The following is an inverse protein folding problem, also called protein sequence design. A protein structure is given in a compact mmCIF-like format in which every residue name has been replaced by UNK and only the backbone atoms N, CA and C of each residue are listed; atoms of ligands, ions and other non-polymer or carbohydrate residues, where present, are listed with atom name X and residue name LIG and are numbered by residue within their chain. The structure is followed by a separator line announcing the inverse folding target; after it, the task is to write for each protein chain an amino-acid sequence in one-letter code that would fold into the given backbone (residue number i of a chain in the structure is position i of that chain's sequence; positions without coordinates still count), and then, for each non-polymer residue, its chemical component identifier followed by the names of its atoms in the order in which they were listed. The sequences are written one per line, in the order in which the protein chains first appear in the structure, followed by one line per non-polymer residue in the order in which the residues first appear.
data_IF_671762391763
#
_entry.id   IF_671762391763
#
_cell.length_a   1.000
_cell.length_b   1.000
_cell.length_c   1.000
_cell.angle_alpha   90.00
_cell.angle_beta   90.00
_cell.angle_gamma   90.00
#
_symmetry.space_group_name_H-M   'P 1'
#
loop_
_entity.id
_entity.type
_entity.pdbx_description
1 polymer ?
#
# COMPACT_ATOMS: atom_id res chain seq x y z
N UNK A 1 -14.28 3.16 -16.03
CA UNK A 1 -13.91 1.29 -15.30
C UNK A 1 -12.22 1.49 -15.61
N UNK A 2 -11.26 1.09 -14.45
CA UNK A 2 -9.99 0.25 -14.66
C UNK A 2 -10.38 -0.53 -15.13
N UNK A 3 -9.96 -0.90 -16.50
CA UNK A 3 -10.13 -2.35 -17.02
C UNK A 3 -8.85 -2.85 -16.88
N UNK A 4 -8.19 -4.23 -16.38
CA UNK A 4 -7.03 -4.84 -16.05
C UNK A 4 -7.27 -5.63 -17.46
N UNK A 5 -6.19 -6.02 -17.97
CA UNK A 5 -6.36 -6.64 -19.21
C UNK A 5 -6.55 -8.25 -18.69
N UNK A 6 -7.84 -9.10 -19.37
CA UNK A 6 -8.09 -10.13 -18.80
C UNK A 6 -7.13 -11.27 -18.47
N UNK A 7 -5.62 -11.13 -18.84
CA UNK A 7 -4.45 -11.84 -17.94
C UNK A 7 -4.10 -11.63 -16.86
N UNK A 8 -4.24 -10.20 -16.82
CA UNK A 8 -3.86 -9.59 -15.60
C UNK A 8 -5.25 -9.85 -14.58
N UNK A 9 -6.31 -9.56 -14.70
CA UNK A 9 -7.36 -9.94 -13.72
C UNK A 9 -7.52 -11.52 -13.64
N UNK A 10 -7.02 -12.17 -14.65
CA UNK A 10 -7.20 -13.75 -14.11
C UNK A 10 -5.97 -14.26 -13.22
N UNK A 11 -4.74 -13.64 -13.49
CA UNK A 11 -3.59 -14.22 -12.88
C UNK A 11 -3.77 -13.41 -11.37
N UNK A 12 -4.28 -12.24 -11.04
CA UNK A 12 -5.18 -11.48 -9.67
C UNK A 12 -5.83 -12.83 -9.00
N UNK A 13 -6.73 -12.93 -9.56
CA UNK A 13 -7.84 -14.12 -9.08
C UNK A 13 -7.57 -15.13 -8.54
N UNK A 14 -6.51 -15.75 -10.17
CA UNK A 14 -5.90 -17.18 -9.29
C UNK A 14 -4.52 -17.58 -8.03
N UNK A 15 -3.99 -15.97 -8.07
CA UNK A 15 -3.29 -15.59 -6.95
C UNK A 15 -3.93 -15.28 -5.70
N UNK A 16 -4.62 -14.72 -5.64
CA UNK A 16 -5.40 -14.61 -4.76
C UNK A 16 -6.33 -15.65 -3.88
N UNK A 17 -6.90 -16.34 -4.72
CA UNK A 17 -7.50 -17.99 -4.44
C UNK A 17 -6.15 -19.04 -3.62
N UNK A 18 -5.42 -18.96 -4.66
CA UNK A 18 -4.25 -19.95 -3.87
C UNK A 18 -3.66 -19.44 -2.53
N UNK A 19 -3.38 -18.67 -2.20
CA UNK A 19 -2.46 -17.78 -1.16
C UNK A 19 -3.65 -17.15 0.11
N UNK A 20 -4.85 -17.05 -0.43
CA UNK A 20 -6.02 -16.53 0.64
C UNK A 20 -6.11 -15.31 1.08
N UNK A 21 -5.45 -14.49 -0.11
CA UNK A 21 -5.33 -12.82 -0.08
C UNK A 21 -6.63 -12.27 -0.66
N UNK A 22 -6.66 -10.81 -0.61
CA UNK A 22 -7.79 -10.49 -1.00
C UNK A 22 -7.61 -9.70 -2.28
N UNK A 23 -7.93 -10.29 -3.29
CA UNK A 23 -8.28 -9.79 -4.63
C UNK A 23 -7.61 -8.24 -5.16
N UNK A 24 -8.63 -7.23 -4.38
CA UNK A 24 -8.19 -6.05 -4.02
C UNK A 24 -7.18 -5.43 -3.75
N UNK A 25 -6.11 -6.14 -2.89
CA UNK A 25 -4.93 -5.83 -2.49
C UNK A 25 -4.29 -6.02 -3.71
N UNK A 26 -3.54 -6.99 -4.40
CA UNK A 26 -3.37 -7.66 -5.30
C UNK A 26 -2.92 -6.09 -6.75
N UNK A 27 -4.74 -6.17 -6.85
CA UNK A 27 -5.23 -5.06 -7.63
C UNK A 27 -4.49 -3.28 -7.49
N UNK A 28 -4.92 -3.13 -6.39
CA UNK A 28 -4.25 -1.65 -5.43
C UNK A 28 -2.76 -1.42 -6.06
N UNK A 29 -1.99 -2.70 -5.23
CA UNK A 29 -0.73 -2.71 -5.70
C UNK A 29 -0.49 -2.85 -7.23
N UNK A 30 -1.38 -3.69 -8.02
CA UNK A 30 -0.57 -3.63 -9.53
C UNK A 30 -1.08 -2.20 -9.71
N UNK A 31 -2.04 -1.64 -9.56
CA UNK A 31 -2.06 0.02 -9.78
C UNK A 31 -1.39 0.89 -9.48
N UNK A 32 -0.78 0.52 -8.32
CA UNK A 32 0.54 1.94 -7.40
C UNK A 32 1.45 1.22 -8.37
N UNK A 33 2.02 -0.04 -9.03
CA UNK A 33 3.12 -0.03 -9.37
C UNK A 33 3.45 0.14 -10.40
N UNK A 34 2.11 0.11 -11.28
CA UNK A 34 2.23 -0.13 -12.97
C UNK A 34 1.26 0.51 -13.83
N UNK A 35 0.32 0.78 -12.76
CA UNK A 35 -0.95 0.99 -13.31
C UNK A 35 -1.87 -0.12 -14.55
N UNK A 36 -1.38 -1.33 -13.73
CA UNK A 36 -1.93 -2.34 -13.73
C UNK A 36 -0.91 -2.71 -15.35
N UNK A 37 0.35 -2.16 -16.21
CA UNK A 37 0.59 -2.46 -17.17
C UNK A 37 1.66 -3.67 -16.75
N UNK A 38 1.72 -4.71 -17.23
CA UNK A 38 2.50 -5.89 -17.06
C UNK A 38 3.82 -6.00 -17.78
N UNK A 39 3.78 -5.00 -18.74
CA UNK A 39 4.90 -4.80 -19.82
C UNK A 39 5.71 -3.66 -19.01
N UNK A 40 5.26 -2.32 -17.95
CA UNK A 40 6.01 -1.84 -17.36
C UNK A 40 7.41 -2.44 -17.00
N UNK A 41 8.07 -0.93 -17.38
CA UNK A 41 9.75 -1.03 -17.32
C UNK A 41 9.65 0.51 -16.55
N UNK A 42 10.71 0.60 -15.45
CA UNK A 42 11.24 1.75 -15.14
C UNK A 42 12.50 1.98 -15.65
N UNK A 43 12.89 2.97 -16.06
CA UNK A 43 14.47 3.41 -17.09
C UNK A 43 15.39 3.80 -16.04
N UNK A 44 15.49 3.83 -14.91
CA UNK A 44 16.43 4.22 -13.44
C UNK A 44 16.65 2.99 -12.89
N UNK A 45 16.05 1.47 -12.69
CA UNK A 45 16.34 0.58 -12.55
C UNK A 45 16.07 -1.11 -13.01
N UNK A 46 16.50 -1.65 -12.34
CA UNK A 46 15.88 -3.23 -12.69
C UNK A 46 14.11 -3.37 -12.07
N UNK A 47 14.04 -1.99 -11.73
CA UNK A 47 12.39 -2.57 -11.41
C UNK A 47 11.43 -2.78 -12.90
N UNK A 48 10.66 -4.02 -12.50
CA UNK A 48 9.62 -4.17 -14.15
C UNK A 48 8.52 -5.04 -13.49
N UNK A 49 7.74 -5.17 -15.26
CA UNK A 49 6.51 -5.94 -14.79
C UNK A 49 5.18 -5.20 -13.89
N UNK A 50 4.15 -6.22 -13.64
CA UNK A 50 3.10 -5.78 -13.26
C UNK A 50 3.27 -5.12 -11.45
N UNK A 51 4.37 -5.70 -11.05
CA UNK A 51 4.50 -5.24 -9.53
C UNK A 51 5.98 -4.64 -9.62
N UNK A 52 6.56 -4.27 -9.98
CA UNK A 52 7.93 -3.47 -9.82
C UNK A 52 9.10 -3.87 -9.36
N UNK A 53 9.20 -5.74 -9.36
CA UNK A 53 10.10 -6.00 -8.95
C UNK A 53 11.64 -5.74 -9.74
N UNK A 54 12.26 -6.01 -8.39
CA UNK A 54 13.65 -5.40 -8.68
C UNK A 54 14.60 -7.18 -9.24
N UNK A 55 15.75 -7.13 -9.83
CA UNK A 55 16.55 -8.28 -10.12
C UNK A 55 16.73 -9.14 -8.51
N UNK A 56 16.87 -8.71 -7.54
CA UNK A 56 17.47 -9.49 -6.58
C UNK A 56 16.07 -9.83 -5.83
N UNK A 57 14.94 -8.99 -5.83
CA UNK A 57 13.81 -9.82 -5.42
C UNK A 57 13.26 -10.84 -6.59
N UNK A 58 13.31 -10.18 -7.51
CA UNK A 58 12.76 -11.75 -8.54
C UNK A 58 13.35 -12.65 -8.19
N UNK A 59 15.01 -12.84 -8.10
CA UNK A 59 15.52 -13.89 -7.90
C UNK A 59 15.04 -14.65 -6.78
N UNK A 60 15.27 -13.85 -5.67
CA UNK A 60 14.62 -14.49 -4.40
C UNK A 60 13.36 -15.01 -4.48
N UNK A 61 12.56 -14.67 -4.80
CA UNK A 61 10.93 -15.45 -5.44
C UNK A 61 10.63 -16.37 -6.85
N UNK A 62 12.62 -16.26 -7.09
CA UNK A 62 12.07 -17.58 -8.24
C UNK A 62 11.36 -16.86 -9.59
N UNK A 63 11.07 -15.53 -9.65
CA UNK A 63 10.55 -14.78 -10.69
C UNK A 63 11.44 -14.60 -12.11
N UNK A 64 11.33 -15.82 -12.82
CA UNK A 64 12.14 -15.96 -14.17
C UNK A 64 11.94 -14.64 -15.32
N UNK A 65 10.60 -14.48 -14.80
CA UNK A 65 10.15 -13.67 -16.03
C UNK A 65 8.78 -12.43 -15.61
N UNK A 66 9.24 -10.93 -15.19
CA UNK A 66 8.67 -10.57 -14.71
C UNK A 66 7.71 -9.32 -15.28
N UNK A 67 7.85 -9.82 -16.32
CA UNK A 67 6.44 -9.47 -17.27
C UNK A 67 5.52 -10.24 -17.57
N UNK A 68 5.52 -11.64 -17.10
CA UNK A 68 4.84 -12.16 -17.07
C UNK A 68 3.51 -12.14 -16.00
N UNK A 69 2.56 -11.54 -16.31
CA UNK A 69 1.24 -11.43 -14.78
C UNK A 69 1.33 -12.26 -14.29
N UNK A 70 0.82 -13.95 -14.51
CA UNK A 70 1.54 -15.08 -13.73
C UNK A 70 2.16 -15.31 -12.63
N UNK A 71 3.78 -15.09 -13.32
CA UNK A 71 4.51 -15.89 -12.07
C UNK A 71 4.91 -14.15 -11.35
N UNK A 72 4.62 -13.18 -12.17
CA UNK A 72 4.68 -11.56 -11.26
C UNK A 72 4.12 -11.32 -9.97
N UNK A 73 2.26 -12.05 -10.33
CA UNK A 73 1.53 -12.19 -9.39
C UNK A 73 1.69 -13.21 -8.33
N UNK A 74 2.15 -14.68 -8.83
CA UNK A 74 2.46 -15.43 -7.74
C UNK A 74 3.41 -15.03 -6.91
N UNK A 75 4.52 -14.93 -7.67
CA UNK A 75 5.61 -14.67 -6.56
C UNK A 75 5.18 -13.10 -5.43
N UNK A 76 4.44 -12.02 -5.96
CA UNK A 76 3.90 -11.07 -5.17
C UNK A 76 3.04 -11.70 -3.90
N UNK A 77 2.11 -12.61 -4.31
CA UNK A 77 1.59 -13.40 -3.07
C UNK A 77 2.45 -14.22 -1.96
N UNK A 78 3.10 -14.52 -2.68
CA UNK A 78 4.12 -15.57 -1.77
C UNK A 78 5.06 -14.27 -0.80
N UNK A 79 5.84 -12.94 -1.51
CA UNK A 79 6.19 -12.24 -1.19
C UNK A 79 5.37 -11.48 0.15
N UNK A 80 4.22 -11.02 -0.33
CA UNK A 80 3.19 -10.36 0.83
C UNK A 80 3.06 -11.59 2.24
N UNK A 81 3.15 -12.91 1.72
CA UNK A 81 2.59 -14.05 2.74
C UNK A 81 3.68 -13.80 3.89
N UNK A 82 5.09 -13.85 3.58
CA UNK A 82 6.45 -13.87 3.82
C UNK A 82 6.58 -12.70 4.88
N UNK A 83 6.08 -11.28 4.07
CA UNK A 83 6.20 -10.03 4.94
C UNK A 83 4.53 -10.33 6.05
N UNK A 84 3.59 -10.87 5.63
CA UNK A 84 2.91 -11.06 7.06
C UNK A 84 3.30 -11.38 7.59
N UNK A 85 4.28 -12.41 7.46
CA UNK A 85 4.55 -13.34 9.33
C UNK A 85 5.78 -12.41 9.38
N UNK A 86 6.61 -11.79 9.15
CA UNK A 86 7.07 -11.26 9.50
C UNK A 86 6.99 -9.96 10.27
N UNK A 87 6.17 -9.33 9.42
CA UNK A 87 5.51 -8.11 10.62
C UNK A 87 4.16 -8.81 11.68
N UNK A 88 3.67 -9.73 11.28
CA UNK A 88 2.52 -10.52 12.78
C UNK A 88 3.90 -10.71 13.90
N UNK A 89 4.51 -11.13 13.62
CA UNK A 89 5.55 -11.71 14.01
C UNK A 89 6.80 -9.90 15.40
N UNK A 90 6.49 -9.44 14.47
CA UNK A 90 7.66 -8.53 14.98
C UNK A 90 6.79 -7.54 15.95
N UNK A 91 5.35 -7.14 15.50
CA UNK A 91 4.85 -6.50 15.94
C UNK A 91 3.44 -7.02 17.23
N UNK A 92 3.33 -8.12 17.13
CA UNK A 92 2.74 -9.01 17.96
C UNK A 92 0.88 -8.62 17.05
N UNK A 93 0.83 -8.46 16.25
CA UNK A 93 -0.74 -8.17 16.09
C UNK A 93 -0.72 -8.33 14.14
N UNK A 94 -1.74 -8.95 13.53
CA UNK A 94 -1.84 -8.90 12.05
C UNK A 94 -1.54 -7.21 11.57
N UNK A 95 -0.75 -7.53 10.49
CA UNK A 95 -0.78 -6.37 9.72
C UNK A 95 -1.58 -5.61 9.01
N UNK A 96 -1.93 -4.17 8.67
CA UNK A 96 -2.70 -3.83 8.07
C UNK A 96 -2.47 -3.98 6.34
N UNK A 97 -3.03 -4.06 5.59
CA UNK A 97 -2.84 -4.09 3.51
C UNK A 97 -2.03 -2.75 3.62
N UNK A 98 -1.91 -1.58 4.23
CA UNK A 98 -1.27 -0.53 3.64
C UNK A 98 0.18 -0.65 4.87
N UNK A 99 0.18 -1.63 5.64
CA UNK A 99 1.41 -1.49 6.50
C UNK A 99 2.46 -2.73 5.61
N UNK A 100 1.45 -4.00 5.21
CA UNK A 100 2.02 -4.66 3.81
C UNK A 100 2.66 -4.33 2.72
N UNK A 101 2.27 -2.82 1.85
CA UNK A 101 2.07 -1.94 1.20
C UNK A 101 3.83 -1.25 1.22
N UNK A 102 4.20 -1.16 2.76
CA UNK A 102 4.87 -0.38 3.25
C UNK A 102 6.29 -1.49 3.34
N UNK A 103 6.03 -2.56 3.79
CA UNK A 103 6.77 -3.79 3.55
C UNK A 103 7.07 -3.94 2.41
N UNK A 104 6.40 -4.20 1.20
CA UNK A 104 6.68 -4.40 0.04
C UNK A 104 7.96 -3.28 -0.83
N UNK A 105 7.89 -1.83 -0.65
CA UNK A 105 8.71 -0.56 -0.68
C UNK A 105 9.76 -1.01 0.38
N UNK A 106 9.55 -0.79 1.38
CA UNK A 106 11.24 -0.42 2.43
C UNK A 106 11.82 -1.73 2.91
N UNK A 107 11.00 -2.94 2.48
CA UNK A 107 11.40 -4.54 2.74
C UNK A 107 10.67 -4.43 4.18
N UNK A 108 10.92 -5.37 4.53
CA UNK A 108 9.93 -5.73 6.05
C UNK A 108 10.88 -5.80 7.18
N UNK A 109 12.14 -5.32 7.57
CA UNK A 109 12.49 -4.78 8.34
C UNK A 109 12.88 -3.51 8.68
N UNK A 110 12.41 -2.32 7.21
CA UNK A 110 12.38 -0.97 7.09
C UNK A 110 11.00 -0.60 7.46
N UNK A 111 9.86 -1.99 7.43
CA UNK A 111 8.46 -1.53 7.91
C UNK A 111 8.59 -1.12 9.48
N UNK A 112 9.09 -2.67 9.64
CA UNK A 112 9.12 -2.66 11.34
C UNK A 112 9.58 -1.78 12.09
N UNK A 113 11.18 -0.97 11.53
CA UNK A 113 11.92 0.43 12.10
C UNK A 113 10.70 1.40 12.27
N UNK A 114 10.28 1.59 11.01
CA UNK A 114 9.25 3.01 10.55
C UNK A 114 7.75 2.66 12.05
N UNK A 115 7.25 1.84 11.68
CA UNK A 115 5.92 1.58 12.45
C UNK A 115 6.13 1.95 13.75
N UNK A 116 7.62 1.03 14.56
CA UNK A 116 7.60 1.48 16.16
C UNK A 116 8.36 2.23 16.62
N UNK A 117 8.96 3.27 15.48
CA UNK A 117 9.63 4.39 16.07
C UNK A 117 8.90 5.67 15.38
N UNK A 118 7.60 5.70 15.08
CA UNK A 118 7.08 6.99 14.51
C UNK A 118 7.41 8.26 14.52
N UNK A 119 7.96 9.15 15.24
CA UNK A 119 8.10 10.09 16.02
C UNK A 119 9.46 10.29 15.43
N UNK A 120 10.34 9.42 14.84
CA UNK A 120 11.68 9.29 14.67
C UNK A 120 12.23 10.07 13.17
N UNK A 121 13.17 10.46 12.46
CA UNK A 121 13.43 10.86 11.63
C UNK A 121 13.65 9.72 10.36
N UNK A 122 12.61 9.81 9.50
CA UNK A 122 12.36 8.82 8.50
C UNK A 122 13.91 8.15 8.02
N UNK A 123 14.88 8.77 8.02
CA UNK A 123 16.25 9.07 7.56
C UNK A 123 17.59 8.28 8.54
N UNK A 124 17.01 8.28 9.82
CA UNK A 124 17.73 7.44 10.85
C UNK A 124 17.42 6.15 10.72
N UNK A 125 16.25 6.01 10.37
CA UNK A 125 15.90 4.84 10.78
C UNK A 125 16.18 3.84 9.25
N UNK A 126 16.35 4.17 8.01
CA UNK A 126 16.22 3.75 6.57
C UNK A 126 17.40 3.95 6.18
N UNK A 127 18.47 5.51 6.34
CA UNK A 127 18.85 5.77 5.68
C UNK A 127 18.58 6.76 4.92
N UNK A 128 19.49 8.20 4.32
CA UNK A 128 19.01 9.42 3.78
C UNK A 128 18.53 8.71 2.16
N UNK A 129 18.89 7.90 1.52
CA UNK A 129 19.17 7.64 0.18
C UNK A 129 17.73 6.47 -0.15
N UNK A 130 17.25 5.80 0.83
CA UNK A 130 16.29 4.91 0.95
C UNK A 130 14.66 5.78 0.83
N UNK A 131 14.91 6.88 1.98
CA UNK A 131 13.73 7.91 1.96
C UNK A 131 13.50 8.80 0.63
N UNK A 132 14.81 9.28 0.36
CA UNK A 132 14.06 10.64 -0.67
C UNK A 132 14.25 9.68 -2.36
N UNK A 133 14.74 8.50 -2.55
CA UNK A 133 14.47 7.65 -3.32
C UNK A 133 12.63 6.80 -3.26
N UNK A 134 12.67 6.85 -2.23
CA UNK A 134 11.03 6.21 -2.13
C UNK A 134 10.23 7.89 -1.95
N UNK A 135 10.40 8.97 -2.36
CA UNK A 135 9.26 9.90 -2.13
C UNK A 135 8.83 10.76 -1.02
N UNK A 136 9.94 9.98 -0.45
CA UNK A 136 10.16 11.19 1.21
C UNK A 136 11.10 12.21 0.65
N UNK A 137 10.43 13.20 1.92
CA UNK A 137 11.42 14.10 3.09
C UNK A 137 12.49 13.54 3.68
N UNK A 138 13.68 13.55 3.92
CA UNK A 138 14.79 13.36 4.33
C UNK A 138 14.85 13.77 5.91
N UNK A 139 14.04 15.14 6.05
CA UNK A 139 13.66 15.68 7.39
C UNK A 139 12.55 15.65 8.25
N UNK A 140 11.61 14.39 7.14
CA UNK A 140 10.08 13.87 7.46
C UNK A 140 10.48 12.80 8.78
N UNK A 141 9.37 13.11 9.59
CA UNK A 141 9.49 11.87 10.80
C UNK A 141 9.17 10.45 9.88
N UNK A 142 9.13 9.06 10.67
CA UNK A 142 8.48 8.31 9.98
C UNK A 142 7.45 8.13 9.99
N UNK A 143 6.55 8.65 10.82
CA UNK A 143 5.21 8.66 10.87
C UNK A 143 4.40 9.29 9.40
N UNK A 144 5.07 10.39 9.62
CA UNK A 144 5.01 11.41 7.86
C UNK A 144 4.91 10.67 6.58
N UNK A 145 6.21 10.00 6.77
CA UNK A 145 6.94 9.04 5.52
C UNK A 145 5.89 8.13 5.66
N UNK A 146 5.14 7.27 6.37
CA UNK A 146 4.10 6.38 6.87
C UNK A 146 2.82 6.70 5.56
N UNK A 147 2.65 7.94 6.54
CA UNK A 147 1.22 8.78 6.40
C UNK A 147 1.52 9.01 4.78
N UNK A 148 2.63 9.20 4.00
CA UNK A 148 2.55 9.30 2.76
C UNK A 148 2.01 8.40 1.99
N UNK A 149 3.10 7.16 2.15
CA UNK A 149 2.72 5.86 1.58
C UNK A 149 1.06 4.94 1.71
N UNK A 150 0.42 5.29 3.05
CA UNK A 150 -0.88 4.83 3.26
C UNK A 150 -1.89 5.60 2.52
N UNK A 151 -1.74 6.91 2.85
CA UNK A 151 -2.45 7.93 1.75
C UNK A 151 -2.22 8.11 0.51
N UNK A 152 -1.46 7.56 -0.37
CA UNK A 152 -1.24 6.41 -1.88
C UNK A 152 -2.02 5.08 -1.33
N UNK A 153 -1.57 4.45 -1.19
CA UNK A 153 -2.47 3.44 -0.61
C UNK A 153 -4.01 3.00 -0.73
N UNK A 154 -3.99 4.02 0.09
CA UNK A 154 -5.77 4.50 0.22
C UNK A 154 -6.68 5.00 -0.57
N UNK A 155 -5.57 5.97 -1.25
CA UNK A 155 -6.07 6.49 -2.64
C UNK A 155 -6.73 5.98 -3.80
N UNK A 156 -5.64 5.41 -3.85
CA UNK A 156 -5.84 3.94 -5.27
C UNK A 156 -7.04 3.07 -4.83
N UNK A 157 -7.16 2.48 -3.72
CA UNK A 157 -8.43 2.17 -2.85
C UNK A 157 -9.20 2.85 -3.46
N UNK A 158 -9.76 4.08 -3.14
CA UNK A 158 -11.12 4.45 -2.97
C UNK A 158 -11.61 4.90 -4.63
N UNK A 159 -10.24 5.34 -5.29
CA UNK A 159 -10.81 5.34 -6.97
C UNK A 159 -10.98 3.78 -7.51
N UNK A 160 -10.64 2.12 -7.42
CA UNK A 160 -11.02 1.18 -7.70
C UNK A 160 -12.37 1.27 -6.77
N UNK A 161 -13.03 2.25 -6.14
CA UNK A 161 -13.79 1.09 -5.16
C UNK A 161 -15.55 2.18 -6.04
N UNK A 162 -15.04 3.36 -6.16
CA UNK A 162 -15.58 4.41 -7.03
C UNK A 162 -15.75 4.00 -8.46
N UNK A 163 -15.20 3.49 -9.08
CA UNK A 163 -15.21 2.90 -9.83
C UNK A 163 -16.19 1.79 -10.62
N UNK A 164 -16.40 1.02 -9.26
CA UNK A 164 -17.02 -0.07 -9.64
C UNK A 164 -19.15 0.11 -8.98
N UNK A 165 -18.83 1.50 -8.56
CA UNK A 165 -20.54 1.80 -8.58
C UNK A 165 -20.69 2.75 -9.60
N UNK A 166 -21.56 2.55 -10.75
CA UNK A 166 -22.23 2.53 -11.50
C UNK A 166 -22.75 1.67 -12.56
N UNK A 167 -23.67 1.17 -13.10
CA UNK A 167 -25.20 2.28 -13.28
C UNK A 167 -26.52 1.83 -12.66
N UNK A 168 -27.16 2.59 -12.89
CA UNK A 168 -28.64 2.85 -12.07
C UNK A 168 -29.15 1.76 -11.03
N UNK A 169 -28.93 2.25 -9.85
CA UNK A 169 -29.65 1.58 -8.42
C UNK A 169 -29.82 2.49 -7.46
N UNK A 170 -30.80 3.39 -7.20
CA UNK A 170 -31.02 4.14 -5.85
C UNK A 170 -31.73 2.77 -5.42
N UNK A 171 -30.60 3.29 -3.77
CA UNK A 171 -30.73 2.52 -2.56
C UNK A 171 -30.48 3.85 -1.45
N UNK A 172 -31.97 3.85 -0.59
CA UNK A 172 -31.29 4.45 0.51
C UNK A 172 -30.49 4.09 2.20
N UNK A 173 -29.64 4.78 2.96
CA UNK A 173 -29.63 3.72 3.98
C UNK A 173 -28.89 2.86 3.77
N UNK A 174 -27.46 3.66 4.86
CA UNK A 174 -26.51 3.14 5.90
C UNK A 174 -25.74 4.32 6.17
N UNK A 175 -26.22 5.21 7.04
CA UNK A 175 -25.88 5.77 7.70
C UNK A 175 -25.00 5.11 9.01
N UNK A 176 -23.66 4.94 9.14
CA UNK A 176 -22.69 5.23 10.25
C UNK A 176 -21.38 5.73 10.04
N UNK A 177 -21.67 7.06 10.25
CA UNK A 177 -20.39 8.00 10.39
C UNK A 177 -19.91 7.90 11.94
N UNK A 178 -18.63 7.55 12.45
CA UNK A 178 -18.35 8.11 13.62
C UNK A 178 -17.71 9.48 13.72
N UNK A 179 -18.89 10.53 13.52
CA UNK A 179 -18.15 11.64 13.97
C UNK A 179 -17.75 12.30 15.15
N UNK A 180 -17.01 12.63 16.08
CA UNK A 180 -16.70 13.16 16.94
C UNK A 180 -17.76 13.97 17.81
N UNK A 181 -18.04 13.92 18.95
CA UNK A 181 -19.46 14.53 18.94
C UNK A 181 -18.56 16.07 19.82
N UNK A 182 -19.14 17.31 18.55
CA UNK A 182 -18.73 18.73 19.87
C UNK A 182 -20.13 18.74 20.36
N UNK A 183 -19.66 19.29 21.67
CA UNK A 183 -20.32 19.50 22.58
C UNK A 183 -20.58 21.02 22.68
N UNK A 184 -21.92 21.67 22.23
CA UNK A 184 -22.01 22.96 21.89
C UNK A 184 -23.12 22.94 23.48
N UNK A 185 -22.69 24.29 24.66
CA UNK A 185 -23.13 24.61 25.47
C UNK A 185 -22.73 26.20 25.59
N UNK A 186 -22.94 27.37 25.02
CA UNK A 186 -22.60 29.00 25.13
C UNK A 186 -22.61 29.20 26.74
N UNK A 187 -21.70 30.09 26.84
CA UNK A 187 -22.21 31.29 27.35
C UNK A 187 -21.52 32.59 27.13
N UNK A 188 -21.75 33.45 27.43
CA UNK A 188 -21.44 34.99 27.00
C UNK A 188 -20.13 35.40 27.26
N UNK A 189 -19.08 36.37 27.16
CA UNK A 189 -18.71 37.77 27.07
C UNK A 189 -17.19 37.53 27.94
N UNK A 190 -16.48 38.28 27.24
CA UNK A 190 -15.78 39.73 27.75
C UNK A 190 -14.37 38.96 28.42
N UNK A 191 -13.15 39.66 27.36
CA UNK A 191 -11.81 40.39 27.94
C UNK A 191 -10.79 39.49 28.06
N UNK A 192 -9.61 39.73 27.78
CA UNK A 192 -8.46 40.83 28.59
C UNK A 192 -7.31 39.13 28.86
N UNK A 193 -5.94 39.27 28.41
CA UNK A 193 -4.43 40.23 28.62
C UNK A 193 -4.25 39.05 30.00
N UNK A 194 -3.13 38.37 29.73
CA UNK A 194 -1.87 38.91 30.57
C UNK A 194 -1.19 37.25 29.80
#
# INVERSE_FOLDING_TARGET
MINFHPNVKRAISQAAQKYGLPESFLERVAMIESKGNPNAKNKNSSAGGLYQFIDSTAKQYQLNNKFDPFQATDAMARLTKDNTRYLATALGREPSPAELYLAHQQGPAGAVKLIKNPNMPASQLLGRQAVVLNGGNAEATAGDFMNHIYGLYNKTGDALKGMTQSPQGNWLNAQNEVVPRRGRQGFSNKNQVV
#
